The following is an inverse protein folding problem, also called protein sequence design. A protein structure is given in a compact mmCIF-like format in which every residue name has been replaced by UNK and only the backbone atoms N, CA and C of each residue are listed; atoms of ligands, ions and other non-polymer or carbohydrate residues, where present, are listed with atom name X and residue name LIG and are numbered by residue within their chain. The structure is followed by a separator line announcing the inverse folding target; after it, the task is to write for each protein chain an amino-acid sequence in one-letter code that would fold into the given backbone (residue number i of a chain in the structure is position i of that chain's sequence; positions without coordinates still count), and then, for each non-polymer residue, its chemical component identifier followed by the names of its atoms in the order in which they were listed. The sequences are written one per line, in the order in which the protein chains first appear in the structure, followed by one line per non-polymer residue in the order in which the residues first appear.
data_IF_779150623840
#
_entry.id   IF_779150623840
#
_cell.length_a   1.000
_cell.length_b   1.000
_cell.length_c   1.000
_cell.angle_alpha   90.00
_cell.angle_beta   90.00
_cell.angle_gamma   90.00
#
_symmetry.space_group_name_H-M   'P 1'
#
loop_
_entity.id
_entity.type
_entity.pdbx_description
1 polymer ?
#
# COMPACT_ATOMS: atom_id res chain seq x y z
N UNK A 1 11.11 -4.57 27.36
CA UNK A 1 11.23 -3.34 26.20
C UNK A 1 10.30 -3.78 25.20
N UNK A 2 9.54 -3.04 24.27
CA UNK A 2 9.09 -3.40 23.02
C UNK A 2 10.50 -4.54 21.96
N UNK A 3 9.92 -5.54 21.82
CA UNK A 3 11.03 -6.40 20.32
C UNK A 3 11.26 -4.52 19.23
N UNK A 4 12.76 -4.61 19.00
CA UNK A 4 13.02 -3.60 17.80
C UNK A 4 13.82 -4.04 16.88
N UNK A 5 13.76 -5.42 16.99
CA UNK A 5 14.52 -6.08 16.05
C UNK A 5 14.34 -5.69 14.59
N UNK A 6 15.16 -5.79 13.74
CA UNK A 6 14.30 -5.30 12.56
C UNK A 6 14.24 -7.20 11.98
N UNK A 7 12.88 -7.34 10.96
CA UNK A 7 12.55 -8.49 10.92
C UNK A 7 12.80 -8.34 9.28
N UNK A 8 13.95 -9.78 8.30
CA UNK A 8 13.97 -9.67 7.45
C UNK A 8 12.71 -10.17 6.69
N UNK A 9 12.81 -9.69 5.23
CA UNK A 9 11.70 -10.37 4.03
C UNK A 9 11.93 -11.26 3.33
N UNK A 10 12.46 -12.50 3.46
CA UNK A 10 12.43 -13.17 2.13
C UNK A 10 11.17 -13.49 1.15
N UNK A 11 11.63 -12.79 0.09
CA UNK A 11 10.88 -13.09 -1.01
C UNK A 11 10.70 -14.26 -2.09
N UNK A 12 11.96 -15.55 -1.76
CA UNK A 12 11.37 -16.49 -1.50
C UNK A 12 10.25 -17.70 -0.98
N UNK A 13 10.10 -16.86 -0.06
CA UNK A 13 9.16 -17.61 0.91
C UNK A 13 7.48 -17.07 1.06
N UNK A 14 7.13 -16.99 0.10
CA UNK A 14 5.39 -17.07 -0.08
C UNK A 14 4.41 -17.70 0.23
N UNK A 15 4.75 -18.90 0.14
CA UNK A 15 4.30 -20.21 0.51
C UNK A 15 5.00 -21.50 0.28
N UNK A 16 5.66 -22.16 0.23
CA UNK A 16 6.61 -23.12 -0.10
C UNK A 16 5.80 -24.24 -1.23
N UNK A 17 4.52 -24.15 -0.87
CA UNK A 17 3.55 -25.70 -1.04
C UNK A 17 2.14 -24.88 -0.99
N UNK A 18 1.56 -23.64 -1.56
CA UNK A 18 0.42 -23.39 -0.99
C UNK A 18 -0.39 -23.06 -2.73
N UNK A 19 -1.40 -23.81 -3.05
CA UNK A 19 -1.75 -23.07 -5.06
C UNK A 19 -2.44 -22.26 -3.97
N UNK A 20 -2.39 -20.82 -5.21
CA UNK A 20 -2.91 -19.56 -4.97
C UNK A 20 -4.50 -19.90 -4.86
N UNK A 21 -5.00 -18.83 -4.58
CA UNK A 21 -6.67 -18.73 -4.14
C UNK A 21 -7.24 -17.59 -5.72
N UNK A 22 -8.28 -17.83 -6.12
CA UNK A 22 -8.64 -16.68 -6.89
C UNK A 22 -8.60 -15.33 -6.13
N UNK A 23 -8.46 -14.18 -7.07
CA UNK A 23 -8.03 -12.92 -6.63
C UNK A 23 -9.00 -12.38 -6.22
N UNK A 24 -9.00 -11.86 -4.88
CA UNK A 24 -9.99 -11.08 -4.47
C UNK A 24 -9.39 -9.62 -4.20
N UNK A 25 -8.74 -9.10 -4.34
CA UNK A 25 -8.48 -7.57 -4.58
C UNK A 25 -8.93 -6.70 -5.36
N UNK A 26 -9.98 -7.18 -6.43
CA UNK A 26 -11.01 -6.25 -7.24
C UNK A 26 -12.13 -7.69 -7.61
N UNK A 27 -12.84 -6.73 -8.77
CA UNK A 27 -13.60 -7.71 -9.94
C UNK A 27 -12.54 -8.45 -10.89
N UNK A 28 -12.72 -10.03 -10.92
CA UNK A 28 -11.91 -9.95 -12.10
C UNK A 28 -12.98 -10.12 -13.77
N UNK A 29 -12.07 -9.33 -14.53
CA UNK A 29 -12.93 -9.07 -16.10
C UNK A 29 -12.46 -10.10 -16.85
N UNK A 30 -10.97 -10.72 -16.81
CA UNK A 30 -10.55 -11.89 -17.68
C UNK A 30 -9.47 -12.96 -16.73
N UNK A 31 -9.19 -14.02 -17.70
CA UNK A 31 -8.47 -14.67 -17.32
C UNK A 31 -9.27 -15.54 -15.10
N UNK A 32 -8.30 -16.14 -14.94
CA UNK A 32 -8.68 -16.94 -13.96
C UNK A 32 -7.19 -16.75 -12.72
N UNK A 33 -7.35 -15.56 -12.56
CA UNK A 33 -5.89 -15.21 -11.83
C UNK A 33 -5.73 -15.62 -10.28
N UNK A 34 -4.64 -16.14 -9.74
CA UNK A 34 -4.39 -16.68 -8.68
C UNK A 34 -3.58 -15.66 -7.81
N UNK A 35 -4.36 -15.28 -6.65
CA UNK A 35 -3.37 -14.73 -5.89
C UNK A 35 -2.82 -15.49 -4.63
N UNK A 36 -1.82 -14.84 -3.71
CA UNK A 36 -1.18 -15.74 -2.77
C UNK A 36 0.02 -14.88 -2.28
N UNK A 37 -0.64 -14.69 -0.99
CA UNK A 37 0.31 -13.35 0.11
C UNK A 37 0.93 -14.12 1.46
N UNK A 38 1.99 -13.61 2.09
CA UNK A 38 2.38 -13.72 3.25
C UNK A 38 2.83 -12.40 3.52
N UNK A 39 1.71 -11.98 4.70
CA UNK A 39 1.86 -11.04 5.29
C UNK A 39 3.31 -11.36 6.61
N UNK A 40 4.14 -10.67 6.97
CA UNK A 40 5.15 -10.93 7.25
C UNK A 40 5.47 -10.00 9.04
N UNK A 41 5.13 -8.84 8.69
CA UNK A 41 4.73 -7.80 9.80
C UNK A 41 3.69 -7.10 9.65
N UNK A 42 3.53 -6.76 10.92
CA UNK A 42 1.43 -5.66 11.29
C UNK A 42 2.53 -5.00 12.33
N UNK A 43 2.19 -4.02 12.32
CA UNK A 43 2.13 -2.37 13.27
C UNK A 43 1.02 -2.03 13.34
N UNK A 44 1.17 -0.77 14.04
CA UNK A 44 0.51 0.15 14.25
C UNK A 44 -1.59 -0.23 14.39
N UNK A 45 -1.69 -1.47 15.29
CA UNK A 45 -2.50 -1.70 15.81
C UNK A 45 -3.62 -2.71 14.32
N UNK A 46 -2.76 -3.05 13.40
CA UNK A 46 -2.82 -4.09 12.01
C UNK A 46 -3.17 -2.79 11.10
N UNK A 47 -3.26 -1.25 11.46
CA UNK A 47 -3.11 -0.69 10.25
C UNK A 47 -2.31 -1.06 9.01
N UNK A 48 -0.60 -1.07 9.56
CA UNK A 48 0.33 -1.19 8.72
C UNK A 48 0.57 -2.68 8.46
N UNK A 49 0.97 -3.29 7.53
CA UNK A 49 1.34 -4.66 6.96
C UNK A 49 2.30 -4.24 6.21
N UNK A 50 2.58 -5.15 6.09
CA UNK A 50 4.19 -5.11 4.95
C UNK A 50 4.69 -6.75 4.84
N UNK A 51 5.02 -7.27 3.48
CA UNK A 51 5.22 -8.90 2.77
C UNK A 51 5.01 -8.87 1.45
N UNK A 52 5.06 -10.42 1.19
CA UNK A 52 5.49 -10.53 -0.31
C UNK A 52 3.50 -11.24 -0.47
N UNK A 53 3.55 -10.35 -1.93
CA UNK A 53 2.50 -10.54 -2.86
C UNK A 53 2.35 -11.58 -4.40
N UNK A 54 2.14 -12.34 -4.54
CA UNK A 54 2.37 -12.50 -6.29
C UNK A 54 0.55 -13.46 -6.44
N UNK A 55 0.77 -13.05 -8.19
CA UNK A 55 -0.38 -13.26 -8.50
C UNK A 55 -0.24 -13.76 -10.17
N UNK A 56 -0.81 -14.70 -10.84
CA UNK A 56 -1.04 -15.25 -12.04
C UNK A 56 -1.77 -14.40 -13.51
N UNK A 57 -1.55 -14.50 -14.35
CA UNK A 57 -2.00 -13.43 -15.58
C UNK A 57 -3.54 -13.27 -14.85
N UNK A 58 -4.05 -12.65 -15.69
CA UNK A 58 -5.36 -11.80 -15.37
C UNK A 58 -5.82 -10.19 -15.78
N UNK A 59 -7.05 -10.08 -15.50
CA UNK A 59 -7.05 -8.54 -15.62
C UNK A 59 -8.60 -8.46 -14.52
N UNK A 60 -8.02 -7.77 -13.46
CA UNK A 60 -8.36 -7.43 -13.19
C UNK A 60 -9.39 -5.37 -12.41
N UNK A 61 -10.82 -5.52 -12.00
CA UNK A 61 -11.20 -3.99 -11.90
C UNK A 61 -10.94 -3.90 -10.15
N UNK A 62 -10.24 -2.64 -10.53
CA UNK A 62 -10.20 -2.23 -8.52
C UNK A 62 -10.84 -0.96 -8.46
N UNK A 63 -11.55 -0.80 -7.46
CA UNK A 63 -12.42 0.37 -6.92
C UNK A 63 -12.45 0.67 -5.34
N UNK A 64 -12.39 1.77 -5.28
CA UNK A 64 -12.06 2.38 -3.86
C UNK A 64 -11.06 1.92 -3.02
N UNK A 65 -9.76 1.32 -3.66
CA UNK A 65 -9.01 0.53 -2.73
C UNK A 65 -8.41 0.92 -1.77
N UNK A 66 -8.75 0.29 -0.60
CA UNK A 66 -8.94 0.76 1.07
C UNK A 66 -7.37 1.17 1.46
N UNK A 67 -6.29 0.96 1.08
CA UNK A 67 -4.69 1.61 1.64
C UNK A 67 -4.31 2.43 0.82
N UNK A 68 -3.54 3.16 1.50
CA UNK A 68 -2.51 3.32 0.88
C UNK A 68 -1.17 2.24 0.30
N UNK A 69 -0.76 2.12 -0.82
CA UNK A 69 -0.49 0.88 -1.12
C UNK A 69 1.17 1.51 -1.36
N UNK A 70 2.42 0.62 -1.30
CA UNK A 70 3.72 0.54 -2.10
C UNK A 70 4.09 -0.64 -1.82
N UNK A 71 4.41 -0.64 -3.32
CA UNK A 71 5.16 -1.90 -4.04
C UNK A 71 6.23 -2.07 -4.59
N UNK A 72 7.28 -3.19 -4.30
CA UNK A 72 8.57 -3.08 -5.54
C UNK A 72 8.14 -4.32 -6.36
N UNK A 73 8.23 -4.39 -7.59
CA UNK A 73 8.18 -5.42 -8.72
C UNK A 73 9.22 -6.17 -8.52
N UNK A 74 9.41 -7.63 -7.95
CA UNK A 74 10.47 -8.68 -8.09
C UNK A 74 10.60 -9.51 -9.57
N UNK A 75 9.49 -9.33 -10.27
CA UNK A 75 9.72 -10.69 -11.34
C UNK A 75 8.03 -10.65 -12.33
N UNK A 76 8.03 -10.58 -13.24
CA UNK A 76 6.81 -10.59 -14.13
C UNK A 76 6.77 -8.96 -14.72
N UNK A 77 5.11 -8.67 -15.44
CA UNK A 77 5.12 -7.14 -15.45
C UNK A 77 2.95 -6.73 -15.66
N UNK A 78 3.19 -5.79 -15.30
CA UNK A 78 1.82 -5.44 -15.19
C UNK A 78 1.69 -3.87 -16.20
N UNK A 79 0.29 -3.84 -16.33
CA UNK A 79 -0.12 -2.48 -16.71
C UNK A 79 -1.33 -2.29 -15.79
N UNK A 80 -1.45 -1.09 -15.20
CA UNK A 80 -2.16 -0.18 -14.31
C UNK A 80 -2.75 1.27 -15.15
N UNK A 81 -3.90 1.09 -15.22
CA UNK A 81 -4.67 1.68 -16.01
C UNK A 81 -5.44 2.60 -15.12
N UNK A 82 -5.43 3.63 -14.71
CA UNK A 82 -6.07 4.38 -13.32
C UNK A 82 -7.41 4.89 -13.70
N UNK A 83 -8.67 4.97 -13.26
CA UNK A 83 -10.16 5.43 -14.36
C UNK A 83 -10.11 6.81 -14.62
N UNK A 84 -10.20 7.34 -16.15
CA UNK A 84 -10.02 8.64 -16.76
C UNK A 84 -8.31 8.62 -17.06
N UNK A 85 -7.53 7.86 -16.59
CA UNK A 85 -6.26 7.96 -16.91
C UNK A 85 -5.30 7.36 -17.61
N UNK A 86 -4.13 7.62 -18.34
CA UNK A 86 -3.62 6.83 -19.20
C UNK A 86 -3.00 5.42 -18.92
N UNK A 87 -3.08 4.31 -19.73
CA UNK A 87 -2.14 3.44 -18.75
C UNK A 87 -0.83 3.05 -18.65
N UNK A 88 -0.09 2.40 -17.43
CA UNK A 88 1.70 2.51 -17.61
C UNK A 88 1.62 1.13 -17.21
N UNK A 89 2.90 0.90 -17.92
CA UNK A 89 3.65 -0.75 -17.60
C UNK A 89 4.60 -0.46 -16.41
N UNK A 90 4.74 -1.54 -15.52
CA UNK A 90 5.33 -2.10 -14.32
C UNK A 90 5.90 -3.26 -14.95
N UNK A 91 7.83 -3.40 -14.40
CA UNK A 91 8.34 -5.05 -14.53
C UNK A 91 8.84 -5.25 -13.88
N UNK A 92 9.72 -6.44 -13.09
CA UNK A 92 10.61 -6.39 -12.37
C UNK A 92 12.03 -5.08 -12.09
N UNK A 93 11.92 -4.64 -10.54
CA UNK A 93 12.59 -3.52 -10.78
C UNK A 93 12.21 -2.03 -10.43
N UNK A 94 10.69 -2.24 -10.51
CA UNK A 94 10.23 -0.75 -10.40
C UNK A 94 9.38 -0.47 -9.23
N UNK A 95 9.54 0.18 -9.26
CA UNK A 95 8.84 0.94 -7.40
C UNK A 95 7.21 1.79 -8.17
N UNK A 96 6.03 1.42 -7.26
CA UNK A 96 5.39 2.21 -7.40
C UNK A 96 4.17 2.61 -5.99
N UNK A 97 3.28 3.69 -5.84
CA UNK A 97 2.33 3.42 -5.10
C UNK A 97 0.74 3.79 -5.56
N UNK A 98 0.22 2.82 -5.10
CA UNK A 98 -1.19 2.88 -4.90
C UNK A 98 -2.01 4.17 -4.09
N UNK A 99 -2.40 4.77 -4.33
CA UNK A 99 -3.15 6.10 -3.41
C UNK A 99 -4.50 5.32 -2.65
N UNK A 100 -4.83 5.83 -1.23
CA UNK A 100 -6.11 5.42 -1.36
C UNK A 100 -7.07 5.84 -2.24
N UNK A 101 -8.33 4.88 -2.25
CA UNK A 101 -9.45 5.79 -3.45
C UNK A 101 -8.99 5.41 -5.08
N UNK A 102 -7.96 4.99 -4.88
CA UNK A 102 -7.57 4.30 -6.35
C UNK A 102 -8.85 3.28 -7.08
N UNK A 103 -9.26 3.96 -8.16
CA UNK A 103 -9.98 3.16 -9.07
C UNK A 103 -9.73 2.89 -10.21
N UNK A 104 -9.33 1.90 -10.96
CA UNK A 104 -8.49 1.29 -12.35
C UNK A 104 -8.92 -0.06 -12.88
N UNK A 105 -7.80 -0.08 -13.90
CA UNK A 105 -7.96 -1.83 -13.86
C UNK A 105 -5.97 -1.99 -13.90
N UNK A 106 -5.86 -3.04 -13.00
CA UNK A 106 -4.66 -4.13 -12.69
C UNK A 106 -4.75 -5.53 -14.24
N UNK A 107 -4.15 -5.46 -15.39
CA UNK A 107 -3.79 -6.54 -16.14
C UNK A 107 -2.63 -7.12 -15.74
N UNK A 108 -2.52 -8.17 -15.58
CA UNK A 108 -1.26 -8.55 -15.07
C UNK A 108 -0.63 -9.98 -16.48
N UNK A 109 -0.19 -9.58 -16.82
CA UNK A 109 0.63 -10.07 -18.83
C UNK A 109 1.37 -11.17 -18.07
N UNK A 110 2.28 -11.17 -16.57
CA UNK A 110 3.02 -12.46 -16.57
C UNK A 110 2.78 -12.65 -15.24
N UNK A 111 3.10 -13.77 -14.65
CA UNK A 111 3.21 -13.97 -13.18
C UNK A 111 3.92 -13.04 -12.37
N UNK A 112 3.41 -11.87 -11.35
CA UNK A 112 3.94 -10.99 -11.22
C UNK A 112 4.46 -11.21 -9.44
N UNK A 113 5.44 -11.11 -9.06
CA UNK A 113 5.90 -11.10 -7.45
C UNK A 113 6.22 -9.59 -6.98
N UNK A 114 5.62 -9.33 -5.67
CA UNK A 114 6.24 -7.88 -4.90
C UNK A 114 6.17 -7.92 -3.72
N UNK A 115 7.07 -7.05 -3.35
CA UNK A 115 6.88 -6.69 -2.03
C UNK A 115 5.86 -5.29 -1.71
N UNK A 116 5.38 -5.69 -0.87
CA UNK A 116 4.39 -4.58 -0.51
C UNK A 116 4.38 -3.85 1.00
N UNK A 117 3.96 -3.10 0.94
CA UNK A 117 3.57 -2.49 2.46
C UNK A 117 2.25 -1.51 2.87
N UNK A 118 1.49 -1.73 3.21
CA UNK A 118 -0.18 -1.00 3.19
C UNK A 118 -0.23 -0.52 4.55
N UNK A 119 -0.89 0.63 4.26
CA UNK A 119 -1.32 1.52 5.33
C UNK A 119 -2.85 1.53 4.90
N UNK A 120 -3.47 1.27 6.72
CA UNK A 120 -5.35 0.94 5.99
C UNK A 120 -6.03 2.27 6.63
N UNK A 121 -6.46 3.00 6.36
CA UNK A 121 -7.52 4.32 7.37
C UNK A 121 -7.30 3.87 8.56
N UNK A 122 -7.16 5.36 9.25
CA UNK A 122 -7.37 5.24 10.38
C UNK A 122 -9.13 5.04 11.02
N UNK A 123 -9.50 4.32 12.03
CA UNK A 123 -10.53 4.11 12.83
C UNK A 123 -11.68 5.08 12.88
N UNK A 124 -12.57 5.72 12.91
CA UNK A 124 -13.43 7.07 13.24
C UNK A 124 -12.92 7.22 14.91
N UNK A 125 -13.16 6.21 15.75
CA UNK A 125 -13.42 6.42 17.27
C UNK A 125 -12.12 7.10 17.40
N UNK A 126 -10.91 6.64 16.87
CA UNK A 126 -9.59 7.49 17.05
C UNK A 126 -9.01 8.82 16.34
N UNK A 127 -9.88 9.15 15.24
CA UNK A 127 -9.73 10.47 14.60
C UNK A 127 -10.53 11.23 15.90
N UNK A 128 -11.76 10.72 16.48
CA UNK A 128 -12.93 11.24 17.27
C UNK A 128 -11.62 11.55 18.94
N UNK A 129 -11.04 10.41 19.38
CA UNK A 129 -10.20 10.68 20.54
C UNK A 129 -9.08 11.91 20.25
N UNK A 130 -8.41 12.08 19.37
CA UNK A 130 -7.24 12.59 18.84
C UNK A 130 -7.64 13.96 18.72
N UNK A 131 -8.91 14.49 18.13
CA UNK A 131 -9.37 15.64 18.25
C UNK A 131 -9.84 15.86 19.19
N UNK A 132 -10.29 15.12 20.25
CA UNK A 132 -11.09 15.76 21.78
C UNK A 132 -9.47 16.20 22.76
N UNK A 133 -8.59 15.42 22.72
CA UNK A 133 -7.60 15.38 23.10
C UNK A 133 -6.59 16.39 22.46
N UNK A 134 -6.94 16.86 21.42
CA UNK A 134 -5.80 18.98 21.34
C UNK A 134 -6.97 18.92 21.68
N UNK A 135 -8.30 19.61 21.83
CA UNK A 135 -9.37 20.33 22.80
C UNK A 135 -8.69 20.11 24.36
N UNK A 136 -8.41 19.12 25.02
CA UNK A 136 -8.02 19.96 26.63
C UNK A 136 -6.66 19.70 26.55
N UNK A 137 -5.59 20.19 25.56
CA UNK A 137 -4.64 20.87 25.72
C UNK A 137 -5.00 22.17 26.51
N UNK A 138 -4.47 22.79 27.57
CA UNK A 138 -4.53 24.34 28.21
C UNK A 138 -3.60 25.32 27.02
N UNK A 139 -4.37 26.63 26.85
CA UNK A 139 -3.66 27.54 25.60
C UNK A 139 -2.14 27.73 26.19
N UNK A 140 -1.35 27.56 24.85
CA UNK A 140 -0.52 28.71 25.28
C UNK A 140 -0.84 29.96 24.48
N UNK A 141 -0.97 30.96 25.19
CA UNK A 141 -1.21 32.16 24.85
C UNK A 141 0.63 32.75 24.78
N UNK A 142 0.70 33.51 23.53
CA UNK A 142 1.35 35.14 23.38
C UNK A 142 2.63 35.14 23.14
N UNK A 143 3.15 35.80 21.87
CA UNK A 143 4.38 35.83 22.44
C UNK A 143 4.54 36.29 20.32
N UNK A 144 5.05 37.97 20.15
CA UNK A 144 4.24 38.37 18.76
C UNK A 144 5.73 38.20 17.73
N UNK A 145 5.27 38.30 16.41
CA UNK A 145 5.89 38.44 15.40
C UNK A 145 7.06 39.61 15.21
N UNK A 146 8.13 39.00 13.66
CA UNK A 146 9.06 39.95 13.29
C UNK A 146 9.66 39.36 12.03
N UNK A 147 9.69 39.79 10.79
CA UNK A 147 9.58 39.67 9.20
C UNK A 147 10.91 38.84 9.07
N UNK A 148 10.96 38.59 8.16
CA UNK A 148 11.88 38.21 6.46
C UNK A 148 12.92 37.51 6.61
N UNK A 149 13.63 36.59 6.00
CA UNK A 149 13.98 37.03 4.16
C UNK A 149 14.17 34.96 3.68
N UNK A 150 14.51 35.57 3.21
CA UNK A 150 13.95 34.58 1.48
C UNK A 150 15.66 33.67 1.53
N UNK A 151 15.90 32.45 0.93
CA UNK A 151 17.02 31.58 0.27
C UNK A 151 16.75 30.15 0.41
N UNK A 152 16.27 29.93 -0.69
CA UNK A 152 16.72 29.05 -1.92
C UNK A 152 16.86 27.55 -1.73
N UNK A 153 16.36 26.96 -2.30
CA UNK A 153 16.75 25.51 -3.13
C UNK A 153 17.75 24.54 -2.43
N UNK A 154 17.07 23.37 -2.21
CA UNK A 154 17.77 22.30 -2.84
C UNK A 154 16.36 21.15 -2.94
#
# INVERSE_FOLDING_TARGET
MPDHTPIPIDSRRIADDEVGKPAVFGAILSGQPLEIHRNIFEGDYGRFRSGVWQCTPGLVAMKDWPYHEFCVLLSGRVIITPEGGSPREYKAGDALVLPMGFTGTWEILETVRKYYAVQARQPLMRRVKERVKGWLRPGAKGGQATDAKAGVAF
#
